data_IF_011598924306
#
_entry.id   IF_011598924306
#
_cell.length_a   1.000
_cell.length_b   1.000
_cell.length_c   1.000
_cell.angle_alpha   90.00
_cell.angle_beta   90.00
_cell.angle_gamma   90.00
#
_symmetry.space_group_name_H-M   'P 1'
#
loop_
_entity.id
_entity.type
_entity.pdbx_description
1 polymer ?
#
# COMPACT_ATOMS: atom_id res chain seq x y z
N UNK A 1 9.41 4.79 18.34
CA UNK A 1 9.57 3.91 17.11
C UNK A 1 8.98 5.05 16.41
N UNK A 2 8.68 4.75 14.77
CA UNK A 2 8.33 5.13 13.46
C UNK A 2 7.25 4.42 13.22
N UNK A 3 6.17 4.62 12.92
CA UNK A 3 4.84 3.80 12.35
C UNK A 3 5.01 4.29 11.55
N UNK A 4 5.25 3.19 10.01
CA UNK A 4 5.13 3.52 8.69
C UNK A 4 3.97 2.39 8.26
N UNK A 5 2.93 3.23 6.97
CA UNK A 5 2.20 2.44 6.30
C UNK A 5 3.08 2.00 4.93
N UNK A 6 2.67 0.78 4.59
CA UNK A 6 3.25 0.20 3.37
C UNK A 6 1.90 -0.12 2.42
N UNK A 7 1.61 0.44 1.53
CA UNK A 7 0.45 -0.02 1.21
C UNK A 7 1.02 -0.90 -0.25
N UNK A 8 0.38 -2.46 -0.57
CA UNK A 8 1.15 -3.28 -1.24
C UNK A 8 1.71 -4.14 -0.67
N UNK A 9 1.44 -4.15 0.82
CA UNK A 9 2.75 -4.67 1.35
C UNK A 9 3.10 -6.57 1.32
N UNK A 10 2.22 -6.78 0.92
CA UNK A 10 1.94 -8.42 0.44
C UNK A 10 2.85 -8.53 -1.19
N UNK A 11 2.94 -7.46 -1.85
CA UNK A 11 3.47 -7.77 -3.21
C UNK A 11 5.09 -7.94 -2.97
N UNK A 12 5.69 -8.63 -3.97
CA UNK A 12 7.25 -9.04 -4.12
C UNK A 12 7.52 -7.81 -3.08
N UNK A 13 8.08 -6.38 -4.03
CA UNK A 13 9.00 -5.51 -2.58
C UNK A 13 8.33 -5.05 -1.63
N UNK A 14 6.79 -5.05 -1.47
CA UNK A 14 6.40 -4.53 0.05
C UNK A 14 6.87 -5.51 1.12
N UNK A 15 6.58 -7.34 0.62
CA UNK A 15 7.20 -7.60 1.25
C UNK A 15 8.70 -7.70 1.99
N UNK A 16 9.35 -7.91 0.82
CA UNK A 16 10.95 -7.70 1.62
C UNK A 16 11.27 -6.11 2.23
N UNK A 17 10.38 -5.66 1.42
CA UNK A 17 10.90 -3.89 2.72
C UNK A 17 10.24 -3.96 3.63
N UNK A 18 9.21 -4.31 4.26
CA UNK A 18 8.32 -4.75 5.57
C UNK A 18 9.46 -5.49 6.35
N UNK A 19 10.13 -7.05 5.96
CA UNK A 19 10.66 -7.23 7.01
C UNK A 19 12.15 -6.83 7.04
N UNK A 20 12.53 -6.07 6.19
CA UNK A 20 14.16 -4.95 6.26
C UNK A 20 13.73 -4.47 7.61
N UNK A 21 12.55 -3.43 7.44
CA UNK A 21 12.11 -2.29 7.82
C UNK A 21 11.81 -2.52 9.42
N UNK A 22 11.12 -3.79 9.76
CA UNK A 22 10.78 -4.35 11.16
C UNK A 22 12.11 -4.87 11.67
N UNK A 23 13.04 -5.46 11.09
CA UNK A 23 14.55 -5.70 11.76
C UNK A 23 15.17 -4.14 11.88
N UNK A 24 14.82 -3.00 11.23
CA UNK A 24 15.41 -2.01 11.58
C UNK A 24 14.70 -0.97 12.99
N UNK A 25 13.68 -1.58 13.27
CA UNK A 25 12.81 -1.65 14.52
C UNK A 25 11.69 -0.95 14.32
N UNK A 26 11.50 -0.35 13.03
CA UNK A 26 9.71 0.19 12.64
C UNK A 26 8.72 -0.93 12.90
N UNK A 27 7.39 0.39 13.42
CA UNK A 27 5.87 -0.39 13.27
C UNK A 27 5.47 -0.31 11.99
N UNK A 28 4.92 -1.32 11.71
CA UNK A 28 4.73 -1.63 9.92
C UNK A 28 3.19 -1.63 10.06
N UNK A 29 2.75 -0.79 9.60
CA UNK A 29 0.90 -0.77 9.22
C UNK A 29 0.90 -1.54 7.59
N UNK A 30 0.30 -2.98 7.21
CA UNK A 30 -0.13 -2.76 5.84
C UNK A 30 -1.23 -2.78 5.66
N UNK A 31 -1.61 -2.19 3.89
CA UNK A 31 -2.76 -1.88 3.66
C UNK A 31 -2.65 -3.33 1.88
N UNK A 32 -3.57 -3.75 2.09
CA UNK A 32 -3.19 -5.12 0.84
C UNK A 32 -4.80 -5.26 0.44
N UNK A 33 -5.00 -5.57 -0.75
CA UNK A 33 -6.36 -5.92 -1.08
C UNK A 33 -6.60 -7.62 -1.52
N UNK A 34 -4.86 -8.66 -1.27
CA UNK A 34 -4.57 -9.37 -1.53
C UNK A 34 -5.01 -10.23 -2.94
N UNK A 35 -5.33 -9.33 -4.24
CA UNK A 35 -5.62 -9.30 -5.28
C UNK A 35 -5.19 -10.58 -6.08
N UNK A 36 -5.83 -11.62 -6.32
CA UNK A 36 -5.76 -12.60 -6.93
C UNK A 36 -4.83 -12.52 -8.48
N UNK A 37 -4.81 -11.61 -8.90
CA UNK A 37 -4.02 -11.26 -10.12
C UNK A 37 -2.59 -10.86 -9.59
N UNK A 38 -2.38 -10.38 -7.83
CA UNK A 38 -0.88 -10.17 -8.13
C UNK A 38 -0.58 -11.48 -7.06
N UNK A 39 -0.95 -12.18 -6.01
CA UNK A 39 -1.16 -12.96 -5.32
C UNK A 39 -1.48 -14.61 -5.82
N UNK A 40 -0.88 -15.30 -6.59
CA UNK A 40 -0.75 -16.76 -6.88
C UNK A 40 -1.03 -17.31 -5.20
N UNK A 41 -0.74 -17.13 -4.47
CA UNK A 41 -1.15 -17.87 -2.70
C UNK A 41 -0.38 -16.54 -1.70
N UNK A 42 -1.39 -16.77 -0.81
CA UNK A 42 -1.67 -16.33 0.57
C UNK A 42 -0.48 -16.62 1.39
N UNK A 43 0.82 -17.13 0.85
CA UNK A 43 1.80 -17.10 1.44
C UNK A 43 2.37 -16.19 2.70
N UNK A 44 2.40 -14.84 1.27
CA UNK A 44 3.51 -13.28 1.87
C UNK A 44 2.49 -12.99 3.04
N UNK A 45 0.59 -12.81 3.25
CA UNK A 45 -0.21 -12.36 3.73
C UNK A 45 0.22 -13.54 5.16
N UNK A 46 0.24 -14.53 5.57
CA UNK A 46 0.26 -15.77 6.33
C UNK A 46 1.47 -15.09 7.37
N UNK A 47 2.90 -14.61 6.57
CA UNK A 47 4.01 -14.70 6.96
C UNK A 47 4.24 -13.27 7.59
N UNK A 48 3.02 -12.05 7.20
CA UNK A 48 2.78 -10.72 7.94
C UNK A 48 1.82 -10.28 8.76
N UNK A 49 0.81 -11.18 8.77
CA UNK A 49 -0.23 -10.90 9.27
C UNK A 49 -0.19 -10.84 11.34
N UNK A 50 1.06 -11.56 11.68
CA UNK A 50 1.56 -11.88 13.48
C UNK A 50 2.14 -10.81 13.33
N UNK A 51 3.06 -10.52 12.37
CA UNK A 51 4.27 -9.57 12.60
C UNK A 51 3.76 -7.83 12.51
N UNK A 52 2.98 -7.91 11.83
CA UNK A 52 2.58 -6.48 11.26
C UNK A 52 1.24 -6.38 11.69
N UNK A 53 0.60 -4.84 11.69
CA UNK A 53 -0.59 -4.21 11.29
C UNK A 53 -1.46 -4.40 10.05
N UNK A 54 -1.59 -5.58 10.14
CA UNK A 54 -2.38 -5.98 8.58
C UNK A 54 -3.48 -5.30 8.34
N UNK A 55 -3.96 -4.73 7.23
CA UNK A 55 -5.50 -3.90 7.24
C UNK A 55 -5.82 -4.83 5.58
N UNK A 56 -6.42 -5.77 5.13
CA UNK A 56 -7.01 -6.47 4.21
C UNK A 56 -7.82 -5.40 3.92
N UNK A 57 -7.51 -4.10 2.71
CA UNK A 57 -8.46 -3.17 2.57
C UNK A 57 -8.87 -3.07 0.74
N UNK A 58 -8.68 -2.11 -0.01
CA UNK A 58 -8.76 -1.56 -1.01
C UNK A 58 -7.56 -0.10 -1.27
N UNK A 59 -7.05 0.50 -1.38
CA UNK A 59 -6.55 2.09 -1.76
C UNK A 59 -7.40 2.95 -2.64
N UNK A 60 -8.41 2.12 -3.45
CA UNK A 60 -9.64 3.06 -3.87
C UNK A 60 -10.89 3.13 -2.75
N UNK A 61 -10.87 2.97 -1.78
CA UNK A 61 -11.80 3.10 -0.80
C UNK A 61 -11.05 3.79 0.32
N UNK A 62 -12.01 4.92 0.51
CA UNK A 62 -11.49 5.90 1.50
C UNK A 62 -11.21 5.16 3.37
N UNK A 63 -12.63 4.96 3.18
CA UNK A 63 -12.27 4.33 4.38
C UNK A 63 -11.57 3.20 4.89
N UNK A 64 -11.15 2.46 4.25
CA UNK A 64 -9.65 2.00 4.13
C UNK A 64 -8.20 2.66 4.60
N UNK A 65 -7.92 3.74 3.61
CA UNK A 65 -7.35 4.98 3.89
C UNK A 65 -7.65 5.73 5.23
N UNK A 66 -8.61 6.07 5.55
CA UNK A 66 -8.87 6.36 6.86
C UNK A 66 -8.26 6.06 8.40
N UNK A 67 -8.51 4.09 8.01
CA UNK A 67 -8.28 3.34 9.14
C UNK A 67 -6.43 3.23 8.92
N UNK A 68 -6.47 3.33 8.19
CA UNK A 68 -4.68 2.99 7.55
C UNK A 68 -3.70 3.90 7.75
N UNK A 69 -4.22 4.82 7.54
CA UNK A 69 -3.13 6.54 8.11
C UNK A 69 -3.50 6.72 9.88
N UNK A 70 -4.17 6.14 10.13
CA UNK A 70 -4.01 6.14 11.45
C UNK A 70 -2.67 5.93 12.51
N UNK A 71 -2.02 7.38 13.13
CA UNK A 71 -1.05 6.80 13.55
C UNK A 71 -0.05 6.95 13.11
N UNK A 72 0.12 7.21 11.60
CA UNK A 72 1.66 6.85 10.96
C UNK A 72 2.21 7.97 10.65
N UNK A 73 3.49 7.95 10.59
CA UNK A 73 4.44 8.88 10.72
C UNK A 73 4.74 9.13 9.09
N UNK A 74 4.93 7.78 8.00
CA UNK A 74 5.62 7.80 6.69
C UNK A 74 4.63 6.85 6.35
N UNK A 75 4.15 6.69 5.06
CA UNK A 75 3.77 6.23 4.00
C UNK A 75 4.38 6.01 2.75
N UNK A 76 4.41 4.71 2.40
CA UNK A 76 5.26 3.82 1.70
C UNK A 76 4.19 2.91 0.76
N UNK A 77 3.89 4.05 -0.49
CA UNK A 77 2.91 3.57 -1.44
C UNK A 77 3.15 2.91 -2.71
N UNK A 78 2.97 1.29 -2.60
CA UNK A 78 3.03 0.70 -3.75
C UNK A 78 2.23 0.12 -4.35
N UNK A 79 0.76 -0.02 -3.76
CA UNK A 79 0.12 -0.66 -4.36
C UNK A 79 -0.26 -0.10 -5.70
N UNK A 80 -0.46 -1.14 -6.89
CA UNK A 80 -0.73 -0.83 -7.58
C UNK A 80 -1.17 -1.92 -8.96
N UNK A 81 -1.97 -1.46 -9.92
CA UNK A 81 -2.44 -2.65 -10.81
C UNK A 81 -0.65 -2.56 -12.30
N UNK A 82 -0.38 -4.14 -12.45
CA UNK A 82 0.83 -3.67 -13.10
C UNK A 82 0.51 -4.91 -14.41
N UNK A 83 1.50 -5.17 -15.14
CA UNK A 83 1.47 -5.48 -16.42
C UNK A 83 0.57 -4.52 -17.29
N UNK A 84 1.86 -4.53 -18.34
CA UNK A 84 1.69 -3.14 -19.36
C UNK A 84 0.37 -3.88 -20.83
N UNK A 85 0.09 -5.16 -20.74
CA UNK A 85 -0.62 -6.00 -21.73
C UNK A 85 -1.70 -5.68 -20.96
N UNK A 86 -1.68 -5.94 -20.05
CA UNK A 86 -3.28 -5.41 -19.48
C UNK A 86 -4.19 -4.15 -19.24
N UNK A 87 -2.77 -3.50 -19.19
CA UNK A 87 -3.49 -2.08 -19.04
C UNK A 87 -3.96 -1.57 -20.94
N UNK A 88 -3.50 -2.29 -21.38
CA UNK A 88 -4.10 -1.81 -22.52
C UNK A 88 -5.85 -1.67 -22.91
N UNK A 89 -6.30 -2.97 -22.23
CA UNK A 89 -7.77 -3.17 -22.45
C UNK A 89 -8.27 -3.51 -21.10
N UNK A 90 -7.56 -2.65 -19.89
CA UNK A 90 -8.57 -2.64 -18.31
C UNK A 90 -8.19 -1.26 -18.40
N UNK A 91 -8.45 -0.42 -19.03
CA UNK A 91 -7.61 1.00 -18.80
C UNK A 91 -8.46 1.53 -17.71
N UNK A 92 -9.72 1.66 -17.14
CA UNK A 92 -10.76 2.19 -16.33
C UNK A 92 -10.04 1.86 -14.74
N UNK A 93 -9.71 0.29 -14.55
CA UNK A 93 -8.77 -0.14 -13.42
C UNK A 93 -7.68 0.43 -13.38
N UNK A 94 -7.03 0.51 -14.26
CA UNK A 94 -5.73 1.16 -14.22
C UNK A 94 -5.70 2.47 -13.77
N UNK A 95 -6.22 2.98 -14.56
CA UNK A 95 -6.22 5.07 -14.19
C UNK A 95 -6.83 4.93 -12.40
N UNK A 96 -7.97 3.71 -12.17
CA UNK A 96 -8.14 3.85 -10.88
C UNK A 96 -7.41 3.56 -9.73
N UNK A 97 -6.58 2.58 -10.03
CA UNK A 97 -6.34 2.09 -9.01
C UNK A 97 -4.64 3.10 -8.95
N UNK A 98 -4.20 3.25 -9.98
CA UNK A 98 -3.02 4.01 -10.27
C UNK A 98 -2.74 5.12 -10.16
N UNK A 99 -3.92 6.11 -10.26
CA UNK A 99 -3.82 7.50 -10.59
C UNK A 99 -4.92 7.70 -9.71
N UNK A 100 -6.30 7.18 -9.42
CA UNK A 100 -7.40 7.32 -8.55
C UNK A 100 -7.16 6.94 -6.80
N UNK A 101 -6.13 6.17 -6.83
CA UNK A 101 -6.20 5.58 -4.84
C UNK A 101 -4.87 6.85 -4.66
N UNK A 102 -3.89 7.21 -5.61
CA UNK A 102 -3.41 8.01 -5.41
C UNK A 102 -3.72 9.62 -5.07
N UNK A 103 -4.88 9.70 -5.85
CA UNK A 103 -5.57 11.06 -5.31
C UNK A 103 -6.39 11.00 -4.18
N UNK A 104 -7.19 9.56 -3.89
CA UNK A 104 -8.05 9.27 -2.46
C UNK A 104 -7.02 9.34 -1.07
N UNK A 105 -5.44 9.05 -1.64
CA UNK A 105 -4.67 9.05 -0.50
C UNK A 105 -4.41 10.67 -0.14
N UNK A 106 -4.09 11.63 -1.12
CA UNK A 106 -3.89 13.13 -0.57
C UNK A 106 -4.67 13.65 -0.75
N UNK A 107 -6.30 13.45 -1.02
CA UNK A 107 -7.78 13.83 -0.06
C UNK A 107 -8.12 13.62 1.11
N UNK A 108 -7.57 12.80 1.25
CA UNK A 108 -7.58 12.01 2.62
C UNK A 108 -6.93 12.61 3.84
N UNK A 109 -5.21 12.56 3.07
CA UNK A 109 -4.07 13.30 4.18
C UNK A 109 -4.66 14.78 4.45
N UNK A 110 -5.84 15.43 3.35
CA UNK A 110 -5.87 16.94 3.56
C UNK A 110 -6.72 17.00 4.74
N UNK A 111 -7.72 16.33 4.07
CA UNK A 111 -9.19 16.60 4.82
C UNK A 111 -9.11 15.61 6.06
N UNK A 112 -7.85 15.42 6.79
CA UNK A 112 -8.28 14.34 8.08
C UNK A 112 -7.04 15.13 9.01
N UNK A 113 -7.00 14.77 10.49
CA UNK A 113 -6.06 14.86 11.49
C UNK A 113 -5.18 13.23 10.94
N UNK A 114 -4.36 13.46 10.81
CA UNK A 114 -3.27 12.88 10.40
C UNK A 114 -1.81 13.33 11.26
N UNK A 115 -0.68 12.36 11.67
CA UNK A 115 0.49 12.35 12.16
C UNK A 115 1.40 12.00 10.68
N UNK A 116 1.17 11.86 9.08
CA UNK A 116 1.81 11.64 8.34
C UNK A 116 3.14 12.76 8.24
N UNK A 117 4.17 12.65 8.23
CA UNK A 117 5.30 13.70 7.79
C UNK A 117 5.67 13.67 6.31
N UNK A 118 6.06 11.96 6.03
CA UNK A 118 6.24 11.67 4.49
C UNK A 118 5.82 10.66 3.62
N UNK A 119 5.76 11.12 2.77
CA UNK A 119 4.71 10.01 1.66
C UNK A 119 6.56 9.82 1.09
N UNK A 120 6.64 8.25 0.57
CA UNK A 120 7.35 8.20 -0.79
C UNK A 120 6.58 6.89 -1.47
N UNK A 121 6.31 7.49 -2.61
CA UNK A 121 5.16 6.99 -3.68
C UNK A 121 6.40 6.29 -4.93
N UNK A 122 6.05 5.26 -4.95
CA UNK A 122 6.82 4.67 -6.32
C UNK A 122 6.44 5.01 -7.44
N UNK A 123 7.92 5.38 -8.25
CA UNK A 123 7.45 5.61 -9.40
C UNK A 123 7.58 4.56 -10.66
N UNK A 124 7.50 4.69 -11.85
CA UNK A 124 7.60 3.51 -12.87
C UNK A 124 9.22 3.47 -13.11
N UNK A 125 9.05 2.01 -13.71
CA UNK A 125 10.32 1.56 -14.21
C UNK A 125 10.83 1.97 -15.34
N UNK A 126 9.80 2.38 -16.21
CA UNK A 126 10.07 2.72 -17.45
C UNK A 126 9.83 4.61 -17.92
N UNK A 127 10.72 5.03 -16.40
CA UNK A 127 11.00 6.55 -17.05
C UNK A 127 12.72 6.79 -17.10
#
# INVERSE_FOLDING_TARGET
MKNVLITGGAGFIGFNLTKRLIDCGYNITILDNLSKKIHSSNIRYIKLKDITHFIIGDVCNRADWEKAICNQDVIIHLAAETGTGQSMYDIHNYTNVNVGATAMMLDVLTNSKNSVKKIILASSRAV
#
